data_IF_007020658989
#
_entry.id   IF_007020658989
#
_cell.length_a   1.000
_cell.length_b   1.000
_cell.length_c   1.000
_cell.angle_alpha   90.00
_cell.angle_beta   90.00
_cell.angle_gamma   90.00
#
_symmetry.space_group_name_H-M   'P 1'
#
loop_
_entity.id
_entity.type
_entity.pdbx_description
1 polymer ?
2 non-polymer ?
3 water ?
#
# COMPACT_ATOMS: atom_id res chain seq x y z
N UNK A 20 30.79 -0.36 9.77
CA UNK A 20 30.87 -1.76 9.31
C UNK A 20 29.50 -2.28 8.87
N UNK A 21 28.99 -1.79 7.73
CA UNK A 21 27.69 -2.21 7.20
C UNK A 21 27.71 -3.63 6.65
N UNK A 22 26.84 -4.47 7.20
CA UNK A 22 26.71 -5.86 6.79
C UNK A 22 27.12 -5.98 5.33
N UNK A 23 28.07 -6.87 5.03
CA UNK A 23 28.57 -7.11 3.67
C UNK A 23 27.50 -7.66 2.72
N UNK A 24 27.81 -7.66 1.43
CA UNK A 24 26.86 -8.16 0.42
C UNK A 24 27.56 -8.67 -0.85
N UNK A 25 26.99 -9.73 -1.48
CA UNK A 25 27.51 -10.34 -2.71
C UNK A 25 27.76 -9.36 -3.86
N UNK A 26 29.03 -9.02 -4.07
CA UNK A 26 29.43 -8.09 -5.13
C UNK A 26 29.38 -8.74 -6.52
N UNK A 27 28.96 -7.97 -7.52
CA UNK A 27 28.83 -8.44 -8.90
C UNK A 27 29.72 -9.63 -9.28
N UNK A 28 29.11 -10.78 -9.58
CA UNK A 28 29.88 -11.96 -9.97
C UNK A 28 29.60 -12.37 -11.41
N UNK A 29 28.40 -12.90 -11.64
CA UNK A 29 27.98 -13.36 -12.97
C UNK A 29 27.27 -12.27 -13.77
N UNK A 54 31.95 17.29 -26.25
CA UNK A 54 31.49 17.32 -27.63
C UNK A 54 29.96 17.35 -27.67
N UNK A 55 29.33 17.06 -26.53
CA UNK A 55 27.87 17.05 -26.37
C UNK A 55 27.10 15.82 -26.87
N UNK A 56 27.81 14.89 -27.52
CA UNK A 56 27.22 13.69 -28.08
C UNK A 56 26.39 12.86 -27.09
N UNK A 57 26.84 12.75 -25.84
CA UNK A 57 26.10 11.96 -24.86
C UNK A 57 24.74 12.58 -24.58
N UNK A 58 24.71 13.83 -24.16
CA UNK A 58 23.44 14.52 -23.89
C UNK A 58 22.51 14.31 -25.06
N UNK A 59 23.11 14.25 -26.24
CA UNK A 59 22.38 14.03 -27.47
C UNK A 59 21.59 12.72 -27.35
N UNK A 60 22.31 11.61 -27.37
CA UNK A 60 21.73 10.27 -27.27
C UNK A 60 20.67 10.17 -26.17
N UNK A 61 21.05 10.57 -24.96
CA UNK A 61 20.13 10.55 -23.83
C UNK A 61 18.82 11.15 -24.29
N UNK A 62 18.85 12.46 -24.50
CA UNK A 62 17.68 13.20 -24.96
C UNK A 62 16.84 12.41 -25.96
N UNK A 63 17.49 11.79 -26.93
CA UNK A 63 16.78 11.03 -27.95
C UNK A 63 15.81 10.05 -27.29
N UNK A 64 16.35 9.20 -26.43
CA UNK A 64 15.55 8.20 -25.73
C UNK A 64 14.57 8.84 -24.76
N UNK A 65 15.12 9.52 -23.76
CA UNK A 65 14.32 10.18 -22.74
C UNK A 65 13.05 10.80 -23.28
N UNK A 66 13.16 11.45 -24.44
CA UNK A 66 12.02 12.11 -25.04
C UNK A 66 10.93 11.10 -25.34
N UNK A 67 11.07 10.39 -26.46
CA UNK A 67 10.08 9.40 -26.84
C UNK A 67 10.28 8.11 -26.04
N UNK A 68 10.25 8.23 -24.72
CA UNK A 68 10.44 7.08 -23.86
C UNK A 68 9.42 5.99 -24.14
N UNK A 69 8.18 6.40 -24.41
CA UNK A 69 7.14 5.44 -24.68
C UNK A 69 7.49 4.50 -25.81
N UNK A 70 7.92 5.05 -26.93
CA UNK A 70 8.28 4.25 -28.11
C UNK A 70 9.49 3.35 -27.83
N UNK A 71 10.41 3.82 -26.99
CA UNK A 71 11.57 3.02 -26.66
C UNK A 71 11.13 1.80 -25.87
N UNK A 72 10.57 2.05 -24.69
CA UNK A 72 10.08 1.00 -23.79
C UNK A 72 9.11 0.06 -24.47
N UNK A 73 8.39 0.58 -25.45
CA UNK A 73 7.39 -0.18 -26.18
C UNK A 73 8.10 -1.08 -27.20
N UNK A 74 9.12 -0.53 -27.84
CA UNK A 74 9.89 -1.30 -28.82
C UNK A 74 10.59 -2.43 -28.07
N UNK A 75 11.19 -2.09 -26.93
CA UNK A 75 11.90 -3.06 -26.11
C UNK A 75 10.98 -4.21 -25.69
N UNK A 76 9.83 -3.86 -25.12
CA UNK A 76 8.85 -4.84 -24.66
C UNK A 76 8.52 -5.86 -25.76
N UNK A 77 8.87 -5.48 -26.98
CA UNK A 77 8.60 -6.32 -28.13
C UNK A 77 9.77 -7.24 -28.44
N UNK A 78 10.93 -6.99 -27.84
CA UNK A 78 12.09 -7.84 -28.09
C UNK A 78 11.76 -9.25 -27.65
N UNK A 79 11.92 -10.21 -28.56
CA UNK A 79 11.65 -11.63 -28.35
C UNK A 79 11.96 -12.17 -26.96
N UNK A 80 13.10 -11.75 -26.40
CA UNK A 80 13.51 -12.22 -25.08
C UNK A 80 12.69 -11.60 -23.97
N UNK A 81 12.55 -10.26 -24.02
CA UNK A 81 11.78 -9.54 -23.02
C UNK A 81 10.33 -10.03 -23.08
N UNK A 82 9.85 -10.26 -24.29
CA UNK A 82 8.50 -10.72 -24.49
C UNK A 82 8.27 -12.06 -23.80
N UNK A 83 8.97 -13.08 -24.26
CA UNK A 83 8.85 -14.43 -23.70
C UNK A 83 8.95 -14.47 -22.17
N UNK A 84 9.98 -13.85 -21.60
CA UNK A 84 10.13 -13.84 -20.17
C UNK A 84 9.04 -13.03 -19.49
N UNK A 85 8.74 -11.84 -20.02
CA UNK A 85 7.69 -10.98 -19.47
C UNK A 85 6.35 -11.69 -19.43
N UNK A 86 6.14 -12.53 -20.43
CA UNK A 86 4.90 -13.31 -20.56
C UNK A 86 4.75 -14.31 -19.41
N UNK A 87 5.78 -15.12 -19.25
CA UNK A 87 5.83 -16.15 -18.21
C UNK A 87 5.65 -15.54 -16.83
N UNK A 88 6.28 -14.40 -16.61
CA UNK A 88 6.19 -13.75 -15.33
C UNK A 88 4.76 -13.20 -15.06
N UNK A 89 4.15 -12.61 -16.08
CA UNK A 89 2.81 -12.07 -15.90
C UNK A 89 1.79 -13.16 -15.57
N UNK A 90 2.01 -14.35 -16.10
CA UNK A 90 1.10 -15.48 -15.91
C UNK A 90 1.36 -16.38 -14.73
N UNK A 91 2.58 -16.34 -14.19
CA UNK A 91 2.92 -17.20 -13.08
C UNK A 91 3.07 -16.48 -11.75
N UNK A 92 3.49 -15.24 -11.79
CA UNK A 92 3.72 -14.52 -10.55
C UNK A 92 2.55 -14.57 -9.56
N UNK A 93 1.33 -14.32 -10.04
CA UNK A 93 0.18 -14.31 -9.15
C UNK A 93 -0.08 -15.60 -8.41
N UNK A 94 0.59 -16.68 -8.84
CA UNK A 94 0.43 -17.98 -8.23
C UNK A 94 1.39 -18.21 -7.07
N UNK A 95 2.37 -17.33 -6.92
CA UNK A 95 3.36 -17.44 -5.86
C UNK A 95 2.79 -16.90 -4.56
N UNK A 96 2.67 -17.77 -3.56
CA UNK A 96 2.11 -17.37 -2.29
C UNK A 96 3.10 -17.30 -1.15
N UNK A 97 4.34 -17.70 -1.41
CA UNK A 97 5.34 -17.71 -0.36
C UNK A 97 6.71 -17.46 -0.90
N UNK A 98 7.64 -17.15 0.00
CA UNK A 98 9.01 -16.91 -0.36
C UNK A 98 9.53 -18.22 -0.95
N UNK A 99 9.07 -19.34 -0.39
CA UNK A 99 9.49 -20.65 -0.86
C UNK A 99 9.10 -20.84 -2.31
N UNK A 100 7.83 -20.59 -2.55
CA UNK A 100 7.24 -20.71 -3.88
C UNK A 100 8.05 -19.90 -4.85
N UNK A 101 8.41 -18.70 -4.41
CA UNK A 101 9.20 -17.77 -5.20
C UNK A 101 10.61 -18.27 -5.50
N UNK A 103 11.72 -21.19 -5.25
CA UNK A 103 11.59 -22.44 -5.98
C UNK A 103 11.44 -22.28 -7.50
N UNK A 104 11.24 -21.05 -7.94
CA UNK A 104 11.10 -20.79 -9.37
C UNK A 104 12.25 -19.95 -9.82
N UNK A 105 13.22 -20.57 -10.48
CA UNK A 105 14.38 -19.85 -10.97
C UNK A 105 14.00 -18.75 -11.95
N UNK A 106 13.16 -19.10 -12.92
CA UNK A 106 12.73 -18.16 -13.96
C UNK A 106 12.18 -16.83 -13.40
N UNK A 107 11.23 -16.91 -12.48
CA UNK A 107 10.63 -15.75 -11.83
C UNK A 107 11.63 -15.03 -10.94
N UNK A 108 12.48 -15.81 -10.28
CA UNK A 108 13.51 -15.30 -9.39
C UNK A 108 14.49 -14.45 -10.19
N UNK A 109 14.99 -15.00 -11.30
CA UNK A 109 15.92 -14.30 -12.16
C UNK A 109 15.29 -13.06 -12.73
N UNK A 110 13.99 -13.12 -12.97
CA UNK A 110 13.27 -11.98 -13.52
C UNK A 110 13.20 -10.80 -12.55
N UNK A 111 12.79 -11.11 -11.33
CA UNK A 111 12.66 -10.11 -10.30
C UNK A 111 13.97 -9.39 -10.03
N UNK A 112 15.06 -10.11 -10.06
CA UNK A 112 16.36 -9.50 -9.79
C UNK A 112 16.90 -8.69 -10.92
N UNK A 113 16.82 -9.23 -12.13
CA UNK A 113 17.31 -8.50 -13.30
C UNK A 113 16.65 -7.13 -13.36
N UNK A 114 15.37 -7.09 -12.98
CA UNK A 114 14.57 -5.87 -12.96
C UNK A 114 15.01 -4.93 -11.85
N UNK A 115 15.56 -5.48 -10.79
CA UNK A 115 16.03 -4.64 -9.71
C UNK A 115 17.52 -4.44 -9.86
N UNK A 116 18.04 -4.85 -11.02
CA UNK A 116 19.44 -4.72 -11.31
C UNK A 116 20.37 -5.65 -10.55
N UNK A 117 19.83 -6.43 -9.61
CA UNK A 117 20.64 -7.35 -8.83
C UNK A 117 20.82 -8.66 -9.59
N UNK A 118 20.94 -8.55 -10.91
CA UNK A 118 21.12 -9.70 -11.78
C UNK A 118 22.46 -10.43 -11.56
N UNK A 119 23.48 -9.73 -11.08
CA UNK A 119 24.77 -10.37 -10.85
C UNK A 119 24.98 -10.90 -9.43
N UNK A 121 22.36 -12.70 -8.20
CA UNK A 121 21.33 -13.73 -8.24
C UNK A 121 21.83 -15.02 -7.60
N UNK A 122 23.11 -15.30 -7.78
CA UNK A 122 23.73 -16.50 -7.25
C UNK A 122 23.68 -16.56 -5.72
N UNK A 123 23.40 -15.43 -5.09
CA UNK A 123 23.34 -15.34 -3.64
C UNK A 123 21.95 -15.71 -3.14
N UNK A 124 21.51 -16.88 -3.56
CA UNK A 124 20.19 -17.33 -3.18
C UNK A 124 19.92 -17.22 -1.71
N UNK A 125 20.87 -17.59 -0.88
CA UNK A 125 20.63 -17.51 0.54
C UNK A 125 20.45 -16.06 1.02
N UNK A 126 21.10 -15.13 0.31
CA UNK A 126 21.06 -13.71 0.63
C UNK A 126 19.72 -13.08 0.25
N UNK A 127 19.32 -13.33 -0.99
CA UNK A 127 18.05 -12.81 -1.48
C UNK A 127 16.92 -13.27 -0.56
N UNK A 128 16.99 -14.51 -0.08
CA UNK A 128 15.94 -15.03 0.79
C UNK A 128 15.80 -14.29 2.11
N UNK A 129 16.94 -14.04 2.76
CA UNK A 129 16.95 -13.35 4.06
C UNK A 129 16.36 -11.94 3.92
N UNK A 130 16.76 -11.25 2.88
CA UNK A 130 16.30 -9.91 2.58
C UNK A 130 14.77 -9.88 2.51
N UNK A 131 14.21 -10.90 1.87
CA UNK A 131 12.78 -11.06 1.68
C UNK A 131 12.12 -11.48 2.96
N UNK A 132 12.79 -12.39 3.65
CA UNK A 132 12.24 -12.91 4.87
C UNK A 132 12.00 -11.85 5.92
N UNK A 133 12.88 -10.86 5.99
CA UNK A 133 12.68 -9.81 6.98
C UNK A 133 11.89 -8.62 6.47
N UNK A 134 11.63 -8.58 5.17
CA UNK A 134 10.87 -7.48 4.59
C UNK A 134 11.65 -6.18 4.60
N UNK A 135 11.01 -5.07 4.23
CA UNK A 135 11.70 -3.78 4.23
C UNK A 135 10.87 -2.67 4.83
N UNK A 136 9.84 -3.03 5.58
CA UNK A 136 8.97 -2.07 6.26
C UNK A 136 9.59 -1.63 7.58
N UNK A 137 9.94 -2.62 8.41
CA UNK A 137 10.55 -2.35 9.69
C UNK A 137 11.93 -1.73 9.53
N UNK A 138 12.17 -0.68 10.30
CA UNK A 138 13.43 0.02 10.26
C UNK A 138 14.59 -0.90 10.57
N UNK A 139 14.29 -1.97 11.31
CA UNK A 139 15.32 -2.93 11.71
C UNK A 139 15.47 -4.12 10.81
N UNK A 140 14.69 -4.18 9.74
CA UNK A 140 14.78 -5.29 8.80
C UNK A 140 16.19 -5.40 8.20
N UNK A 141 16.65 -6.64 8.07
CA UNK A 141 17.96 -6.94 7.51
C UNK A 141 18.32 -6.11 6.30
N UNK A 142 17.43 -6.05 5.33
CA UNK A 142 17.70 -5.29 4.11
C UNK A 142 17.88 -3.77 4.34
N UNK A 143 17.27 -3.26 5.41
CA UNK A 143 17.36 -1.84 5.74
C UNK A 143 18.65 -1.48 6.45
N UNK A 144 19.43 -2.47 6.81
CA UNK A 144 20.69 -2.19 7.47
C UNK A 144 21.83 -2.40 6.49
N UNK A 145 21.47 -2.69 5.24
CA UNK A 145 22.44 -2.87 4.20
C UNK A 145 22.82 -1.48 3.70
N UNK A 146 23.77 -1.40 2.77
CA UNK A 146 24.15 -0.12 2.25
C UNK A 146 23.58 0.01 0.85
N UNK A 147 23.61 -1.07 0.09
CA UNK A 147 23.06 -1.05 -1.25
C UNK A 147 21.55 -1.12 -1.12
N UNK A 148 20.89 0.03 -1.20
CA UNK A 148 19.46 0.11 -1.06
C UNK A 148 18.63 -0.67 -2.12
N UNK A 149 19.26 -1.31 -3.07
CA UNK A 149 18.51 -2.07 -4.07
C UNK A 149 17.93 -3.39 -3.53
N UNK A 150 18.28 -3.74 -2.31
CA UNK A 150 17.74 -4.97 -1.75
C UNK A 150 16.39 -4.63 -1.17
N UNK A 151 16.34 -3.50 -0.48
CA UNK A 151 15.09 -3.03 0.10
C UNK A 151 14.08 -2.90 -1.05
N UNK A 152 14.58 -2.43 -2.20
CA UNK A 152 13.75 -2.27 -3.41
C UNK A 152 13.01 -3.57 -3.67
N UNK A 153 13.78 -4.63 -3.91
CA UNK A 153 13.22 -5.94 -4.21
C UNK A 153 12.20 -6.35 -3.15
N UNK A 154 12.57 -6.20 -1.88
CA UNK A 154 11.71 -6.52 -0.73
C UNK A 154 10.42 -5.70 -0.68
N UNK A 155 10.47 -4.50 -1.25
CA UNK A 155 9.30 -3.64 -1.30
C UNK A 155 8.38 -4.15 -2.40
N UNK A 156 8.96 -4.58 -3.52
CA UNK A 156 8.17 -5.11 -4.63
C UNK A 156 7.57 -6.49 -4.32
N UNK A 157 8.26 -7.28 -3.48
CA UNK A 157 7.81 -8.64 -3.14
C UNK A 157 7.73 -8.81 -1.63
N UNK A 158 6.77 -8.12 -1.03
CA UNK A 158 6.62 -8.12 0.41
C UNK A 158 5.88 -9.32 1.02
N UNK A 159 6.45 -10.51 0.88
CA UNK A 159 5.87 -11.71 1.47
C UNK A 159 5.99 -11.52 2.97
N UNK A 160 6.99 -10.76 3.37
CA UNK A 160 7.24 -10.52 4.78
C UNK A 160 6.13 -9.67 5.39
N UNK A 161 5.68 -8.63 4.66
CA UNK A 161 4.64 -7.78 5.16
C UNK A 161 3.25 -8.11 4.66
N UNK A 162 3.15 -8.72 3.48
CA UNK A 162 1.84 -9.05 2.92
C UNK A 162 1.44 -10.50 2.92
N UNK A 163 2.41 -11.40 3.07
CA UNK A 163 2.11 -12.82 3.09
C UNK A 163 1.71 -13.30 1.72
N UNK A 164 0.71 -14.17 1.64
CA UNK A 164 0.24 -14.68 0.35
C UNK A 164 -0.46 -13.60 -0.47
N UNK A 165 -0.54 -12.39 0.07
CA UNK A 165 -1.18 -11.27 -0.63
C UNK A 165 -0.13 -10.48 -1.41
N UNK A 166 1.13 -10.66 -1.05
CA UNK A 166 2.23 -9.96 -1.68
C UNK A 166 2.30 -10.03 -3.20
N UNK A 167 1.87 -11.16 -3.74
CA UNK A 167 1.89 -11.42 -5.18
C UNK A 167 0.72 -10.73 -5.89
N UNK A 168 -0.21 -10.20 -5.11
CA UNK A 168 -1.39 -9.55 -5.68
C UNK A 168 -1.38 -8.03 -5.63
N UNK A 169 -0.26 -7.40 -5.95
CA UNK A 169 -0.19 -5.96 -5.94
C UNK A 169 0.34 -5.50 -7.28
N UNK A 170 0.38 -4.18 -7.51
CA UNK A 170 0.91 -3.63 -8.76
C UNK A 170 2.43 -3.78 -8.75
N UNK A 171 3.02 -3.44 -7.61
CA UNK A 171 4.46 -3.51 -7.39
C UNK A 171 5.06 -4.88 -7.69
N UNK A 172 4.29 -5.92 -7.45
CA UNK A 172 4.73 -7.29 -7.66
C UNK A 172 4.63 -7.71 -9.13
N UNK A 173 3.54 -7.37 -9.79
CA UNK A 173 3.42 -7.75 -11.19
C UNK A 173 3.77 -6.56 -12.08
N UNK A 174 2.82 -5.65 -12.28
CA UNK A 174 3.01 -4.47 -13.13
C UNK A 174 4.30 -3.72 -12.83
N UNK A 175 4.55 -3.53 -11.53
CA UNK A 175 5.76 -2.83 -11.11
C UNK A 175 7.00 -3.50 -11.66
N UNK A 176 7.27 -4.73 -11.22
CA UNK A 176 8.44 -5.46 -11.69
C UNK A 176 8.50 -5.56 -13.20
N UNK A 177 7.40 -5.96 -13.82
CA UNK A 177 7.39 -6.08 -15.28
C UNK A 177 7.91 -4.80 -15.95
N UNK A 178 7.54 -3.66 -15.38
CA UNK A 178 7.96 -2.38 -15.91
C UNK A 178 9.43 -2.06 -15.71
N UNK A 179 10.00 -2.44 -14.57
CA UNK A 179 11.40 -2.19 -14.31
C UNK A 179 12.31 -3.06 -15.15
N UNK A 180 11.89 -4.31 -15.35
CA UNK A 180 12.65 -5.24 -16.17
C UNK A 180 12.77 -4.60 -17.56
N UNK A 181 11.73 -3.87 -17.95
CA UNK A 181 11.73 -3.20 -19.25
C UNK A 181 12.71 -2.04 -19.26
N UNK A 182 12.63 -1.20 -18.24
CA UNK A 182 13.53 -0.07 -18.13
C UNK A 182 14.96 -0.60 -18.03
N UNK A 183 15.15 -1.61 -17.19
CA UNK A 183 16.44 -2.24 -17.00
C UNK A 183 17.09 -2.64 -18.32
N UNK A 184 16.34 -3.40 -19.11
CA UNK A 184 16.81 -3.88 -20.40
C UNK A 184 17.15 -2.70 -21.31
N UNK A 185 16.25 -1.74 -21.34
CA UNK A 185 16.42 -0.55 -22.16
C UNK A 185 17.67 0.20 -21.77
N UNK A 186 17.91 0.30 -20.47
CA UNK A 186 19.08 1.00 -19.98
C UNK A 186 20.37 0.29 -20.32
N UNK A 187 20.53 -0.96 -19.87
CA UNK A 187 21.75 -1.68 -20.17
C UNK A 187 21.95 -1.84 -21.69
N UNK A 188 20.87 -1.74 -22.45
CA UNK A 188 20.94 -1.87 -23.91
C UNK A 188 21.66 -0.63 -24.45
N UNK A 189 21.44 0.50 -23.77
CA UNK A 189 22.07 1.76 -24.18
C UNK A 189 23.48 1.81 -23.62
N UNK A 190 23.64 1.40 -22.36
CA UNK A 190 24.94 1.40 -21.72
C UNK A 190 25.98 0.63 -22.52
N UNK A 191 25.56 -0.47 -23.14
CA UNK A 191 26.47 -1.28 -23.96
C UNK A 191 27.21 -0.36 -24.91
N UNK A 192 26.50 0.69 -25.31
CA UNK A 192 27.02 1.68 -26.21
C UNK A 192 27.63 2.86 -25.43
N UNK A 193 26.75 3.66 -24.81
CA UNK A 193 27.19 4.82 -24.05
C UNK A 193 26.82 4.68 -22.58
N UNK A 194 27.78 4.25 -21.77
CA UNK A 194 27.54 4.07 -20.36
C UNK A 194 26.98 5.35 -19.75
N UNK A 195 27.57 6.49 -20.12
CA UNK A 195 27.11 7.75 -19.59
C UNK A 195 25.62 7.92 -19.78
N UNK A 196 25.13 7.48 -20.93
CA UNK A 196 23.72 7.57 -21.23
C UNK A 196 22.95 6.73 -20.22
N UNK A 197 23.37 5.47 -20.10
CA UNK A 197 22.76 4.52 -19.17
C UNK A 197 22.58 5.17 -17.81
N UNK A 198 23.66 5.77 -17.31
CA UNK A 198 23.62 6.44 -16.04
C UNK A 198 22.57 7.55 -16.09
N UNK A 199 22.48 8.19 -17.24
CA UNK A 199 21.54 9.28 -17.41
C UNK A 199 20.13 8.82 -17.14
N UNK A 200 19.66 7.92 -17.99
CA UNK A 200 18.31 7.39 -17.86
C UNK A 200 18.05 6.78 -16.48
N UNK A 201 19.03 6.05 -15.95
CA UNK A 201 18.88 5.42 -14.64
C UNK A 201 18.64 6.44 -13.55
N UNK A 202 19.24 7.61 -13.70
CA UNK A 202 19.10 8.66 -12.70
C UNK A 202 17.75 9.34 -12.88
N UNK A 203 17.38 9.61 -14.12
CA UNK A 203 16.10 10.24 -14.41
C UNK A 203 15.02 9.36 -13.80
N UNK A 204 15.26 8.06 -13.85
CA UNK A 204 14.34 7.05 -13.35
C UNK A 204 14.31 6.95 -11.81
N UNK A 205 15.48 6.77 -11.21
CA UNK A 205 15.60 6.64 -9.75
C UNK A 205 15.76 8.00 -9.07
N UNK A 206 15.40 9.05 -9.79
CA UNK A 206 15.54 10.42 -9.28
C UNK A 206 14.78 10.73 -7.98
N UNK A 207 13.44 10.74 -8.04
CA UNK A 207 12.65 11.04 -6.84
C UNK A 207 13.06 10.26 -5.59
N UNK A 208 13.18 8.95 -5.73
CA UNK A 208 13.57 8.05 -4.64
C UNK A 208 14.58 8.66 -3.68
N UNK A 209 15.37 9.61 -4.17
CA UNK A 209 16.38 10.22 -3.33
C UNK A 209 15.77 11.33 -2.48
N UNK A 210 16.10 11.32 -1.20
CA UNK A 210 15.59 12.30 -0.25
C UNK A 210 16.65 12.63 0.80
N UNK A 211 17.79 11.95 0.71
CA UNK A 211 18.89 12.14 1.64
C UNK A 211 20.22 11.97 0.91
N UNK A 212 21.27 12.61 1.42
CA UNK A 212 22.57 12.48 0.80
C UNK A 212 22.93 11.01 0.89
N UNK A 213 22.38 10.36 1.92
CA UNK A 213 22.58 8.94 2.15
C UNK A 213 21.94 8.14 1.02
N UNK A 214 20.69 8.49 0.71
CA UNK A 214 19.97 7.81 -0.37
C UNK A 214 20.75 7.89 -1.68
N UNK A 215 21.62 8.91 -1.78
CA UNK A 215 22.45 9.15 -2.96
C UNK A 215 23.61 8.17 -3.12
N UNK A 216 24.50 8.16 -2.14
CA UNK A 216 25.67 7.28 -2.15
C UNK A 216 25.21 5.82 -2.05
N UNK A 217 23.93 5.64 -1.75
CA UNK A 217 23.31 4.33 -1.58
C UNK A 217 23.24 3.50 -2.85
N UNK A 218 23.69 4.08 -3.97
CA UNK A 218 23.65 3.35 -5.23
C UNK A 218 24.80 3.74 -6.14
N UNK A 219 25.73 2.81 -6.37
CA UNK A 219 26.90 3.04 -7.21
C UNK A 219 26.65 3.90 -8.44
N UNK A 220 25.55 3.62 -9.13
CA UNK A 220 25.19 4.36 -10.34
C UNK A 220 24.75 5.79 -10.03
N UNK A 221 24.02 5.96 -8.94
CA UNK A 221 23.54 7.27 -8.54
C UNK A 221 24.69 8.15 -8.06
N UNK A 222 25.50 7.63 -7.16
CA UNK A 222 26.63 8.40 -6.67
C UNK A 222 27.56 8.74 -7.85
N UNK A 223 27.73 7.79 -8.76
CA UNK A 223 28.58 7.99 -9.92
C UNK A 223 28.16 9.19 -10.73
N UNK A 224 26.85 9.33 -10.91
CA UNK A 224 26.28 10.45 -11.67
C UNK A 224 26.44 11.76 -10.90
N UNK A 225 27.12 11.71 -9.76
CA UNK A 225 27.35 12.90 -8.96
C UNK A 225 28.86 13.16 -8.90
N UNK A 226 29.60 12.12 -8.52
CA UNK A 226 31.05 12.20 -8.44
C UNK A 226 31.62 12.66 -9.78
N UNK A 227 30.79 12.64 -10.81
CA UNK A 227 31.24 13.05 -12.12
C UNK A 227 30.75 14.45 -12.44
N UNK A 228 29.47 14.72 -12.13
CA UNK A 228 28.90 16.05 -12.40
C UNK A 228 29.54 17.16 -11.60
N UNK A 229 30.30 16.80 -10.57
CA UNK A 229 31.01 17.77 -9.75
C UNK A 229 32.48 17.38 -9.77
N UNK A 230 32.85 16.68 -10.83
CA UNK A 230 34.21 16.20 -11.08
C UNK A 230 34.94 15.74 -9.81
N UNK A 231 34.92 14.42 -9.57
CA UNK A 231 35.57 13.84 -8.41
C UNK A 231 35.88 12.35 -8.60
N UNK A 237 36.57 9.00 -6.35
CA UNK A 237 37.76 9.33 -5.56
C UNK A 237 37.39 9.65 -4.10
N UNK A 238 36.23 10.27 -3.90
CA UNK A 238 35.77 10.60 -2.54
C UNK A 238 35.22 9.29 -1.93
N UNK A 239 35.83 8.85 -0.82
CA UNK A 239 35.38 7.61 -0.16
C UNK A 239 35.09 7.77 1.35
N UNK A 240 35.03 9.02 1.82
CA UNK A 240 34.72 9.34 3.22
C UNK A 240 33.23 9.06 3.56
N UNK A 241 32.93 9.03 4.85
CA UNK A 241 31.58 8.76 5.31
C UNK A 241 30.58 9.91 5.19
N UNK A 242 31.02 11.12 5.50
CA UNK A 242 30.14 12.29 5.44
C UNK A 242 30.08 13.03 4.10
N UNK A 243 30.29 12.28 3.02
CA UNK A 243 30.23 12.86 1.68
C UNK A 243 28.81 13.38 1.52
N UNK A 244 27.86 12.63 2.08
CA UNK A 244 26.44 12.98 2.02
C UNK A 244 26.22 14.44 2.40
N UNK A 245 26.85 14.85 3.50
CA UNK A 245 26.74 16.23 3.97
C UNK A 245 27.13 17.17 2.83
N UNK A 246 28.31 16.88 2.26
CA UNK A 246 28.88 17.65 1.16
C UNK A 246 27.89 17.80 0.02
N UNK A 247 27.10 16.75 -0.20
CA UNK A 247 26.10 16.71 -1.28
C UNK A 247 24.85 17.53 -0.97
N UNK A 248 24.33 17.38 0.26
CA UNK A 248 23.12 18.08 0.69
C UNK A 248 23.32 19.60 0.75
N UNK A 249 24.57 20.04 0.89
CA UNK A 249 24.86 21.47 0.92
C UNK A 249 25.36 21.91 -0.46
N UNK A 250 25.82 20.94 -1.24
CA UNK A 250 26.29 21.20 -2.59
C UNK A 250 25.12 21.04 -3.56
N UNK A 251 23.95 20.76 -3.01
CA UNK A 251 22.74 20.57 -3.81
C UNK A 251 21.54 20.34 -2.90
N UNK A 252 20.40 20.88 -3.32
CA UNK A 252 19.12 20.77 -2.59
C UNK A 252 18.46 19.43 -2.90
N UNK A 253 18.55 18.50 -1.95
CA UNK A 253 17.97 17.18 -2.12
C UNK A 253 16.45 17.23 -2.27
N UNK A 254 15.85 18.37 -1.95
CA UNK A 254 14.39 18.48 -2.05
C UNK A 254 13.91 18.84 -3.45
N UNK A 255 14.84 19.33 -4.27
CA UNK A 255 14.50 19.72 -5.64
C UNK A 255 14.53 18.57 -6.63
N UNK A 256 15.29 17.52 -6.31
CA UNK A 256 15.41 16.38 -7.21
C UNK A 256 14.11 15.61 -7.33
N UNK A 257 13.01 16.23 -6.95
CA UNK A 257 11.68 15.63 -7.05
C UNK A 257 11.01 16.25 -8.27
N UNK A 258 11.64 17.30 -8.78
CA UNK A 258 11.14 18.04 -9.92
C UNK A 258 11.62 17.41 -11.23
N UNK A 259 10.68 16.88 -12.02
CA UNK A 259 11.00 16.24 -13.31
C UNK A 259 11.50 17.25 -14.34
N UNK A 260 11.88 18.42 -13.84
CA UNK A 260 12.39 19.50 -14.67
C UNK A 260 13.82 19.80 -14.26
N UNK A 261 14.00 20.28 -13.03
CA UNK A 261 15.31 20.60 -12.52
C UNK A 261 16.18 19.37 -12.65
N UNK A 262 15.54 18.21 -12.59
CA UNK A 262 16.25 16.95 -12.70
C UNK A 262 16.99 16.91 -14.04
N UNK A 263 16.26 17.22 -15.12
CA UNK A 263 16.86 17.22 -16.44
C UNK A 263 18.04 18.15 -16.56
N UNK A 264 17.87 19.41 -16.18
CA UNK A 264 18.96 20.36 -16.27
C UNK A 264 20.16 19.83 -15.50
N UNK A 265 19.89 19.15 -14.39
CA UNK A 265 20.98 18.60 -13.60
C UNK A 265 21.76 17.62 -14.45
N UNK A 266 21.04 16.71 -15.09
CA UNK A 266 21.66 15.71 -15.95
C UNK A 266 22.32 16.44 -17.11
N UNK A 267 21.72 17.54 -17.52
CA UNK A 267 22.25 18.34 -18.62
C UNK A 267 23.73 18.55 -18.35
N UNK A 268 24.06 18.96 -17.13
CA UNK A 268 25.45 19.18 -16.76
C UNK A 268 26.18 17.86 -16.76
N UNK A 269 25.52 16.82 -16.28
CA UNK A 269 26.13 15.50 -16.22
C UNK A 269 26.48 14.92 -17.59
N UNK A 270 25.47 14.72 -18.42
CA UNK A 270 25.63 14.16 -19.75
C UNK A 270 26.73 14.83 -20.56
N UNK A 271 27.06 16.05 -20.19
CA UNK A 271 28.10 16.80 -20.89
C UNK A 271 29.37 16.76 -20.07
N UNK A 273 30.19 14.25 -18.51
CA UNK A 273 30.63 12.90 -18.84
C UNK A 273 31.27 12.83 -20.24
N UNK A 274 30.62 13.42 -21.23
CA UNK A 274 31.12 13.41 -22.61
C UNK A 274 32.53 13.95 -22.67
N UNK A 276 34.89 13.84 -19.45
CA UNK A 276 35.68 12.95 -18.60
C UNK A 276 35.81 11.58 -19.28
N UNK A 277 34.92 11.33 -20.24
CA UNK A 277 34.88 10.08 -21.02
C UNK A 277 34.48 10.34 -22.47
N UNK A 278 35.44 10.30 -23.41
CA UNK A 278 35.15 10.53 -24.83
C UNK A 278 34.16 9.55 -25.48
N UNK B 20 -10.55 -16.63 -7.14
CA UNK B 20 -9.40 -16.78 -6.22
C UNK B 20 -8.87 -15.44 -5.72
N UNK B 21 -9.65 -14.78 -4.86
CA UNK B 21 -9.28 -13.47 -4.28
C UNK B 21 -8.11 -13.59 -3.31
N UNK B 22 -7.29 -12.55 -3.27
CA UNK B 22 -6.12 -12.50 -2.40
C UNK B 22 -6.41 -12.43 -0.89
N UNK B 23 -5.46 -12.89 -0.07
CA UNK B 23 -5.51 -12.92 1.41
C UNK B 23 -5.61 -11.59 2.15
N UNK B 24 -5.21 -11.61 3.41
CA UNK B 24 -5.27 -10.44 4.28
C UNK B 24 -5.13 -10.88 5.76
N UNK B 25 -4.54 -10.01 6.62
CA UNK B 25 -4.35 -10.31 8.04
C UNK B 25 -5.60 -10.63 8.89
N UNK B 26 -5.40 -11.45 9.92
CA UNK B 26 -6.48 -11.85 10.82
C UNK B 26 -6.30 -11.05 12.13
N UNK B 27 -7.40 -10.77 12.84
CA UNK B 27 -7.28 -10.01 14.08
C UNK B 27 -6.27 -10.67 15.01
N UNK B 28 -5.60 -9.87 15.82
CA UNK B 28 -4.58 -10.38 16.72
C UNK B 28 -4.66 -9.70 18.08
N UNK B 29 -4.33 -8.42 18.10
CA UNK B 29 -4.33 -7.63 19.34
C UNK B 29 -5.65 -6.93 19.60
N UNK B 54 -37.08 -13.26 24.48
CA UNK B 54 -37.57 -12.49 25.61
C UNK B 54 -37.75 -11.02 25.23
N UNK B 55 -37.17 -10.64 24.09
CA UNK B 55 -37.25 -9.28 23.54
C UNK B 55 -36.29 -8.23 24.12
N UNK B 56 -35.54 -8.61 25.15
CA UNK B 56 -34.62 -7.71 25.83
C UNK B 56 -33.59 -7.01 24.94
N UNK B 57 -33.08 -7.72 23.93
CA UNK B 57 -32.10 -7.12 23.03
C UNK B 57 -32.72 -5.97 22.24
N UNK B 58 -33.80 -6.25 21.51
CA UNK B 58 -34.47 -5.21 20.73
C UNK B 58 -34.71 -4.01 21.62
N UNK B 59 -34.94 -4.30 22.88
CA UNK B 59 -35.18 -3.26 23.87
C UNK B 59 -33.97 -2.33 23.90
N UNK B 60 -32.85 -2.83 24.42
CA UNK B 60 -31.61 -2.08 24.52
C UNK B 60 -31.28 -1.32 23.25
N UNK B 61 -31.25 -2.03 22.13
CA UNK B 61 -30.96 -1.41 20.84
C UNK B 61 -31.79 -0.14 20.73
N UNK B 62 -33.09 -0.32 20.60
CA UNK B 62 -34.03 0.78 20.51
C UNK B 62 -33.66 1.94 21.41
N UNK B 63 -33.31 1.65 22.65
CA UNK B 63 -32.96 2.69 23.61
C UNK B 63 -31.91 3.63 23.01
N UNK B 64 -30.80 3.05 22.58
CA UNK B 64 -29.70 3.82 21.99
C UNK B 64 -30.09 4.42 20.65
N UNK B 65 -30.40 3.56 19.69
CA UNK B 65 -30.78 3.97 18.35
C UNK B 65 -31.66 5.22 18.34
N UNK B 66 -32.60 5.27 19.26
CA UNK B 66 -33.51 6.41 19.34
C UNK B 66 -32.73 7.68 19.60
N UNK B 67 -32.38 7.92 20.86
CA UNK B 67 -31.64 9.13 21.20
C UNK B 67 -30.16 8.94 20.87
N UNK B 68 -29.88 8.66 19.60
CA UNK B 68 -28.51 8.45 19.18
C UNK B 68 -27.65 9.67 19.44
N UNK B 69 -28.23 10.85 19.26
CA UNK B 69 -27.49 12.07 19.48
C UNK B 69 -26.89 12.14 20.86
N UNK B 70 -27.72 11.92 21.87
CA UNK B 70 -27.28 11.96 23.27
C UNK B 70 -26.24 10.89 23.58
N UNK B 71 -26.35 9.74 22.93
CA UNK B 71 -25.39 8.67 23.15
C UNK B 71 -24.03 9.11 22.63
N UNK B 72 -23.97 9.33 21.31
CA UNK B 72 -22.74 9.74 20.64
C UNK B 72 -22.13 10.99 21.26
N UNK B 73 -22.99 11.83 21.83
CA UNK B 73 -22.57 13.08 22.44
C UNK B 73 -21.96 12.79 23.81
N UNK B 74 -22.57 11.87 24.53
CA UNK B 74 -22.08 11.48 25.85
C UNK B 74 -20.73 10.81 25.66
N UNK B 75 -20.65 9.92 24.67
CA UNK B 75 -19.43 9.21 24.37
C UNK B 75 -18.29 10.17 24.04
N UNK B 76 -18.54 11.07 23.09
CA UNK B 76 -17.55 12.06 22.67
C UNK B 76 -16.96 12.80 23.86
N UNK B 77 -17.66 12.71 24.99
CA UNK B 77 -17.23 13.36 26.21
C UNK B 77 -16.34 12.47 27.06
N UNK B 78 -16.31 11.18 26.76
CA UNK B 78 -15.47 10.26 27.52
C UNK B 78 -14.03 10.71 27.41
N UNK B 79 -13.37 10.91 28.56
CA UNK B 79 -11.98 11.36 28.67
C UNK B 79 -11.03 10.80 27.62
N UNK B 80 -11.17 9.52 27.30
CA UNK B 80 -10.29 8.89 26.32
C UNK B 80 -10.61 9.32 24.89
N UNK B 81 -11.89 9.25 24.54
CA UNK B 81 -12.34 9.63 23.21
C UNK B 81 -12.02 11.11 23.00
N UNK B 82 -12.20 11.89 24.05
CA UNK B 82 -11.95 13.31 23.99
C UNK B 82 -10.50 13.58 23.65
N UNK B 83 -9.60 13.18 24.54
CA UNK B 83 -8.16 13.38 24.36
C UNK B 83 -7.66 12.93 23.00
N UNK B 84 -8.00 11.72 22.58
CA UNK B 84 -7.55 11.24 21.28
C UNK B 84 -8.21 12.01 20.14
N UNK B 85 -9.52 12.22 20.24
CA UNK B 85 -10.26 12.96 19.21
C UNK B 85 -9.68 14.35 19.01
N UNK B 86 -9.21 14.93 20.09
CA UNK B 86 -8.62 16.26 20.08
C UNK B 86 -7.34 16.32 19.28
N UNK B 87 -6.42 15.41 19.61
CA UNK B 87 -5.14 15.29 18.95
C UNK B 87 -5.30 15.05 17.44
N UNK B 88 -6.26 14.21 17.08
CA UNK B 88 -6.51 13.89 15.69
C UNK B 88 -7.08 15.09 14.93
N UNK B 89 -7.99 15.82 15.56
CA UNK B 89 -8.58 16.97 14.89
C UNK B 89 -7.54 18.03 14.57
N UNK B 90 -6.56 18.16 15.46
CA UNK B 90 -5.50 19.17 15.33
C UNK B 90 -4.25 18.78 14.55
N UNK B 91 -4.02 17.48 14.39
CA UNK B 91 -2.84 17.03 13.68
C UNK B 91 -3.11 16.47 12.30
N UNK B 92 -4.27 15.87 12.10
CA UNK B 92 -4.55 15.24 10.84
C UNK B 92 -4.33 16.13 9.61
N UNK B 93 -4.82 17.37 9.65
CA UNK B 93 -4.65 18.27 8.52
C UNK B 93 -3.22 18.55 8.13
N UNK B 94 -2.27 18.18 8.98
CA UNK B 94 -0.85 18.41 8.74
C UNK B 94 -0.18 17.26 7.99
N UNK B 95 -0.88 16.13 7.88
CA UNK B 95 -0.38 14.95 7.19
C UNK B 95 -0.57 15.11 5.70
N UNK B 96 0.53 15.13 4.96
CA UNK B 96 0.50 15.31 3.52
C UNK B 96 0.86 14.08 2.73
N UNK B 97 1.26 13.02 3.41
CA UNK B 97 1.67 11.82 2.71
C UNK B 97 1.39 10.59 3.53
N UNK B 98 1.43 9.45 2.85
CA UNK B 98 1.23 8.17 3.50
C UNK B 98 2.34 8.02 4.53
N UNK B 99 3.54 8.48 4.18
CA UNK B 99 4.67 8.41 5.09
C UNK B 99 4.37 9.17 6.37
N UNK B 100 3.96 10.41 6.20
CA UNK B 100 3.64 11.30 7.29
C UNK B 100 2.64 10.63 8.19
N UNK B 101 1.67 9.96 7.57
CA UNK B 101 0.60 9.24 8.26
C UNK B 101 1.11 8.02 9.06
N UNK B 103 4.09 7.38 9.88
CA UNK B 103 5.03 7.87 10.89
C UNK B 103 4.38 8.35 12.20
N UNK B 104 3.07 8.45 12.23
CA UNK B 104 2.39 8.90 13.43
C UNK B 104 1.53 7.76 13.94
N UNK B 105 2.02 7.09 14.97
CA UNK B 105 1.27 5.97 15.52
C UNK B 105 -0.09 6.38 16.05
N UNK B 106 -0.13 7.48 16.81
CA UNK B 106 -1.37 7.98 17.40
C UNK B 106 -2.52 8.15 16.40
N UNK B 107 -2.22 8.85 15.30
CA UNK B 107 -3.19 9.11 14.23
C UNK B 107 -3.51 7.82 13.48
N UNK B 108 -2.49 7.00 13.30
CA UNK B 108 -2.63 5.72 12.63
C UNK B 108 -3.60 4.82 13.42
N UNK B 109 -3.37 4.70 14.72
CA UNK B 109 -4.21 3.88 15.58
C UNK B 109 -5.61 4.42 15.61
N UNK B 110 -5.75 5.73 15.49
CA UNK B 110 -7.07 6.38 15.50
C UNK B 110 -7.90 6.03 14.27
N UNK B 111 -7.27 6.19 13.11
CA UNK B 111 -7.91 5.89 11.84
C UNK B 111 -8.41 4.47 11.75
N UNK B 112 -7.64 3.52 12.28
CA UNK B 112 -8.04 2.12 12.20
C UNK B 112 -9.10 1.74 13.18
N UNK B 113 -8.96 2.21 14.41
CA UNK B 113 -9.96 1.89 15.45
C UNK B 113 -11.32 2.31 14.95
N UNK B 114 -11.35 3.45 14.26
CA UNK B 114 -12.58 4.02 13.71
C UNK B 114 -13.10 3.20 12.54
N UNK B 115 -12.21 2.50 11.84
CA UNK B 115 -12.64 1.65 10.75
C UNK B 115 -12.76 0.22 11.25
N UNK B 116 -12.66 0.07 12.57
CA UNK B 116 -12.76 -1.23 13.19
C UNK B 116 -11.57 -2.14 13.00
N UNK B 117 -10.60 -1.72 12.18
CA UNK B 117 -9.41 -2.55 11.92
C UNK B 117 -8.38 -2.32 13.02
N UNK B 118 -8.86 -2.14 14.24
CA UNK B 118 -8.01 -1.92 15.39
C UNK B 118 -7.14 -3.13 15.75
N UNK B 119 -7.58 -4.33 15.39
CA UNK B 119 -6.80 -5.53 15.69
C UNK B 119 -5.86 -5.97 14.60
N UNK B 121 -4.00 -3.47 13.26
CA UNK B 121 -3.12 -2.31 13.29
C UNK B 121 -1.65 -2.73 13.17
N UNK B 122 -1.33 -3.87 13.76
CA UNK B 122 0.02 -4.40 13.74
C UNK B 122 0.55 -4.72 12.33
N UNK B 123 -0.36 -4.77 11.36
CA UNK B 123 -0.01 -5.07 9.99
C UNK B 123 0.38 -3.79 9.26
N UNK B 124 1.31 -3.07 9.84
CA UNK B 124 1.73 -1.81 9.25
C UNK B 124 2.05 -1.93 7.77
N UNK B 125 2.72 -2.98 7.37
CA UNK B 125 3.05 -3.11 5.96
C UNK B 125 1.80 -3.27 5.11
N UNK B 126 0.78 -3.89 5.67
CA UNK B 126 -0.50 -4.14 4.99
C UNK B 126 -1.32 -2.87 4.82
N UNK B 127 -1.48 -2.15 5.91
CA UNK B 127 -2.24 -0.91 5.87
C UNK B 127 -1.61 0.03 4.83
N UNK B 128 -0.28 0.06 4.75
CA UNK B 128 0.37 0.95 3.80
C UNK B 128 0.07 0.65 2.33
N UNK B 129 0.08 -0.63 1.98
CA UNK B 129 -0.16 -1.05 0.60
C UNK B 129 -1.59 -0.69 0.17
N UNK B 130 -2.52 -0.91 1.09
CA UNK B 130 -3.93 -0.62 0.87
C UNK B 130 -4.12 0.86 0.54
N UNK B 131 -3.36 1.70 1.24
CA UNK B 131 -3.40 3.13 1.06
C UNK B 131 -2.65 3.54 -0.18
N UNK B 132 -1.52 2.90 -0.39
CA UNK B 132 -0.71 3.21 -1.53
C UNK B 132 -1.44 3.02 -2.86
N UNK B 133 -2.29 1.99 -2.95
CA UNK B 133 -3.00 1.77 -4.20
C UNK B 133 -4.36 2.45 -4.25
N UNK B 134 -4.80 3.01 -3.12
CA UNK B 134 -6.08 3.69 -3.05
C UNK B 134 -7.25 2.73 -3.22
N UNK B 135 -8.46 3.26 -3.36
CA UNK B 135 -9.63 2.41 -3.52
C UNK B 135 -10.58 2.87 -4.61
N UNK B 136 -10.09 3.75 -5.50
CA UNK B 136 -10.89 4.25 -6.61
C UNK B 136 -10.85 3.29 -7.78
N UNK B 137 -9.65 2.93 -8.20
CA UNK B 137 -9.47 2.00 -9.31
C UNK B 137 -9.97 0.61 -8.95
N UNK B 138 -10.72 0.03 -9.86
CA UNK B 138 -11.29 -1.29 -9.65
C UNK B 138 -10.21 -2.33 -9.38
N UNK B 139 -9.00 -2.05 -9.88
CA UNK B 139 -7.89 -2.97 -9.70
C UNK B 139 -7.03 -2.71 -8.49
N UNK B 140 -7.36 -1.70 -7.71
CA UNK B 140 -6.59 -1.39 -6.52
C UNK B 140 -6.54 -2.59 -5.55
N UNK B 141 -5.36 -2.81 -4.99
CA UNK B 141 -5.13 -3.89 -4.05
C UNK B 141 -6.26 -4.07 -3.05
N UNK B 142 -6.67 -2.99 -2.41
CA UNK B 142 -7.74 -3.08 -1.42
C UNK B 142 -9.07 -3.55 -1.98
N UNK B 143 -9.29 -3.31 -3.28
CA UNK B 143 -10.54 -3.69 -3.93
C UNK B 143 -10.57 -5.16 -4.34
N UNK B 144 -9.45 -5.84 -4.18
CA UNK B 144 -9.42 -7.25 -4.54
C UNK B 144 -9.43 -8.08 -3.25
N UNK B 145 -9.56 -7.39 -2.12
CA UNK B 145 -9.60 -8.05 -0.83
C UNK B 145 -11.02 -8.52 -0.64
N UNK B 146 -11.29 -9.21 0.45
CA UNK B 146 -12.65 -9.65 0.68
C UNK B 146 -13.25 -8.81 1.79
N UNK B 147 -12.43 -8.48 2.79
CA UNK B 147 -12.92 -7.65 3.87
C UNK B 147 -12.93 -6.22 3.35
N UNK B 148 -14.11 -5.77 2.95
CA UNK B 148 -14.27 -4.43 2.41
C UNK B 148 -13.93 -3.26 3.36
N UNK B 149 -13.56 -3.53 4.61
CA UNK B 149 -13.19 -2.45 5.52
C UNK B 149 -11.83 -1.81 5.21
N UNK B 150 -11.08 -2.37 4.28
CA UNK B 150 -9.79 -1.80 3.94
C UNK B 150 -10.06 -0.71 2.95
N UNK B 151 -10.93 -1.00 2.00
CA UNK B 151 -11.31 0.00 1.00
C UNK B 151 -11.86 1.21 1.75
N UNK B 152 -12.62 0.95 2.82
CA UNK B 152 -13.20 2.00 3.67
C UNK B 152 -12.10 2.97 4.08
N UNK B 153 -11.11 2.44 4.78
CA UNK B 153 -10.00 3.25 5.25
C UNK B 153 -9.39 4.04 4.10
N UNK B 154 -9.11 3.37 2.99
CA UNK B 154 -8.52 3.98 1.79
C UNK B 154 -9.40 5.07 1.18
N UNK B 155 -10.70 4.98 1.41
CA UNK B 155 -11.63 5.97 0.90
C UNK B 155 -11.58 7.21 1.80
N UNK B 156 -11.44 6.99 3.10
CA UNK B 156 -11.35 8.08 4.05
C UNK B 156 -9.99 8.80 3.96
N UNK B 157 -8.94 8.06 3.63
CA UNK B 157 -7.58 8.61 3.54
C UNK B 157 -6.99 8.36 2.14
N UNK B 158 -7.54 9.05 1.15
CA UNK B 158 -7.12 8.85 -0.23
C UNK B 158 -5.86 9.60 -0.66
N UNK B 159 -4.72 9.27 -0.04
CA UNK B 159 -3.45 9.88 -0.42
C UNK B 159 -3.16 9.41 -1.83
N UNK B 160 -3.67 8.22 -2.13
CA UNK B 160 -3.48 7.61 -3.42
C UNK B 160 -4.18 8.41 -4.51
N UNK B 161 -5.41 8.84 -4.23
CA UNK B 161 -6.17 9.60 -5.22
C UNK B 161 -6.12 11.10 -5.04
N UNK B 162 -5.92 11.58 -3.82
CA UNK B 162 -5.89 13.01 -3.60
C UNK B 162 -4.53 13.62 -3.33
N UNK B 163 -3.54 12.80 -2.96
CA UNK B 163 -2.22 13.31 -2.68
C UNK B 163 -2.19 14.10 -1.38
N UNK B 164 -1.50 15.24 -1.36
CA UNK B 164 -1.42 16.06 -0.16
C UNK B 164 -2.75 16.76 0.14
N UNK B 165 -3.74 16.52 -0.72
CA UNK B 165 -5.07 17.10 -0.55
C UNK B 165 -5.96 16.16 0.26
N UNK B 166 -5.58 14.89 0.31
CA UNK B 166 -6.35 13.87 1.02
C UNK B 166 -6.73 14.17 2.45
N UNK B 167 -5.87 14.89 3.15
CA UNK B 167 -6.07 15.24 4.55
C UNK B 167 -7.03 16.42 4.70
N UNK B 168 -7.40 17.03 3.58
CA UNK B 168 -8.26 18.19 3.60
C UNK B 168 -9.70 17.96 3.14
N UNK B 169 -10.29 16.85 3.58
CA UNK B 169 -11.65 16.54 3.21
C UNK B 169 -12.44 16.27 4.48
N UNK B 170 -13.75 16.08 4.35
CA UNK B 170 -14.61 15.76 5.50
C UNK B 170 -14.33 14.33 5.94
N UNK B 171 -14.25 13.45 4.95
CA UNK B 171 -14.01 12.03 5.16
C UNK B 171 -12.76 11.73 5.98
N UNK B 172 -11.74 12.59 5.80
CA UNK B 172 -10.48 12.44 6.50
C UNK B 172 -10.53 12.96 7.95
N UNK B 173 -11.15 14.09 8.18
CA UNK B 173 -11.22 14.60 9.53
C UNK B 173 -12.59 14.30 10.16
N UNK B 174 -13.58 15.11 9.82
CA UNK B 174 -14.94 14.92 10.35
C UNK B 174 -15.46 13.50 10.22
N UNK B 175 -15.20 12.91 9.05
CA UNK B 175 -15.64 11.55 8.78
C UNK B 175 -15.07 10.58 9.80
N UNK B 176 -13.75 10.43 9.79
CA UNK B 176 -13.10 9.53 10.74
C UNK B 176 -13.46 9.84 12.19
N UNK B 177 -13.38 11.12 12.57
CA UNK B 177 -13.71 11.48 13.95
C UNK B 177 -15.08 10.93 14.35
N UNK B 178 -16.02 10.96 13.42
CA UNK B 178 -17.35 10.48 13.68
C UNK B 178 -17.47 8.97 13.81
N UNK B 179 -16.73 8.22 13.00
CA UNK B 179 -16.76 6.77 13.08
C UNK B 179 -16.09 6.25 14.36
N UNK B 180 -14.99 6.90 14.75
CA UNK B 180 -14.30 6.49 15.96
C UNK B 180 -15.31 6.61 17.11
N UNK B 181 -16.21 7.58 17.01
CA UNK B 181 -17.23 7.78 18.03
C UNK B 181 -18.26 6.65 17.99
N UNK B 182 -18.76 6.36 16.78
CA UNK B 182 -19.73 5.29 16.63
C UNK B 182 -19.08 3.98 17.07
N UNK B 183 -17.85 3.77 16.62
CA UNK B 183 -17.09 2.59 16.96
C UNK B 183 -17.05 2.35 18.47
N UNK B 184 -16.61 3.38 19.19
CA UNK B 184 -16.51 3.30 20.64
C UNK B 184 -17.87 2.99 21.25
N UNK B 185 -18.87 3.71 20.79
CA UNK B 185 -20.23 3.55 21.27
C UNK B 185 -20.72 2.13 21.04
N UNK B 186 -20.38 1.58 19.88
CA UNK B 186 -20.82 0.23 19.56
C UNK B 186 -20.15 -0.81 20.41
N UNK B 187 -18.82 -0.87 20.37
CA UNK B 187 -18.11 -1.86 21.17
C UNK B 187 -18.39 -1.66 22.66
N UNK B 188 -18.81 -0.46 23.06
CA UNK B 188 -19.12 -0.17 24.46
C UNK B 188 -20.40 -0.92 24.82
N UNK B 189 -21.29 -1.06 23.85
CA UNK B 189 -22.55 -1.76 24.05
C UNK B 189 -22.31 -3.27 23.91
N UNK B 190 -21.54 -3.64 22.89
CA UNK B 190 -21.23 -5.05 22.65
C UNK B 190 -20.66 -5.72 23.87
N UNK B 191 -19.83 -5.00 24.63
CA UNK B 191 -19.22 -5.54 25.85
C UNK B 191 -20.32 -6.17 26.68
N UNK B 192 -21.50 -5.57 26.59
CA UNK B 192 -22.67 -6.02 27.30
C UNK B 192 -23.49 -6.98 26.42
N UNK B 193 -24.14 -6.43 25.39
CA UNK B 193 -24.99 -7.21 24.50
C UNK B 193 -24.44 -7.19 23.08
N UNK B 194 -23.71 -8.22 22.71
CA UNK B 194 -23.14 -8.28 21.38
C UNK B 194 -24.22 -8.10 20.32
N UNK B 195 -25.36 -8.75 20.51
CA UNK B 195 -26.44 -8.64 19.56
C UNK B 195 -26.79 -7.20 19.29
N UNK B 196 -26.75 -6.39 20.34
CA UNK B 196 -27.05 -4.98 20.21
C UNK B 196 -26.00 -4.34 19.29
N UNK B 197 -24.74 -4.57 19.63
CA UNK B 197 -23.61 -4.04 18.87
C UNK B 197 -23.84 -4.30 17.38
N UNK B 198 -24.16 -5.53 17.06
CA UNK B 198 -24.42 -5.91 15.68
C UNK B 198 -25.57 -5.09 15.15
N UNK B 199 -26.55 -4.83 16.01
CA UNK B 199 -27.71 -4.06 15.62
C UNK B 199 -27.31 -2.70 15.10
N UNK B 200 -26.74 -1.90 16.00
CA UNK B 200 -26.31 -0.55 15.66
C UNK B 200 -25.34 -0.52 14.50
N UNK B 201 -24.41 -1.47 14.46
CA UNK B 201 -23.44 -1.53 13.39
C UNK B 201 -24.09 -1.73 12.03
N UNK B 202 -25.20 -2.46 12.02
CA UNK B 202 -25.91 -2.73 10.79
C UNK B 202 -26.73 -1.50 10.41
N UNK B 203 -27.39 -0.90 11.39
CA UNK B 203 -28.18 0.29 11.13
C UNK B 203 -27.26 1.33 10.50
N UNK B 204 -26.02 1.32 10.96
CA UNK B 204 -24.98 2.25 10.51
C UNK B 204 -24.43 1.93 9.11
N UNK B 205 -23.98 0.70 8.91
CA UNK B 205 -23.40 0.27 7.63
C UNK B 205 -24.47 -0.27 6.69
N UNK B 206 -25.72 0.07 6.97
CA UNK B 206 -26.86 -0.39 6.18
C UNK B 206 -26.84 -0.03 4.69
N UNK B 207 -26.98 1.28 4.37
CA UNK B 207 -26.98 1.70 2.97
C UNK B 207 -25.82 1.14 2.12
N UNK B 208 -24.60 1.26 2.64
CA UNK B 208 -23.39 0.79 1.98
C UNK B 208 -23.58 -0.51 1.21
N UNK B 209 -24.56 -1.30 1.62
CA UNK B 209 -24.81 -2.56 0.96
C UNK B 209 -25.66 -2.35 -0.29
N UNK B 210 -25.23 -2.97 -1.38
CA UNK B 210 -25.93 -2.86 -2.67
C UNK B 210 -25.84 -4.19 -3.43
N UNK B 211 -25.11 -5.14 -2.85
CA UNK B 211 -24.92 -6.45 -3.46
C UNK B 211 -24.87 -7.52 -2.38
N UNK B 212 -25.24 -8.75 -2.75
CA UNK B 212 -25.18 -9.84 -1.79
C UNK B 212 -23.73 -9.96 -1.38
N UNK B 213 -22.85 -9.57 -2.30
CA UNK B 213 -21.42 -9.60 -2.08
C UNK B 213 -21.06 -8.59 -0.99
N UNK B 214 -21.59 -7.37 -1.14
CA UNK B 214 -21.33 -6.32 -0.16
C UNK B 214 -21.73 -6.77 1.25
N UNK B 215 -22.65 -7.74 1.30
CA UNK B 215 -23.16 -8.29 2.56
C UNK B 215 -22.18 -9.22 3.28
N UNK B 216 -21.80 -10.30 2.62
CA UNK B 216 -20.87 -11.26 3.18
C UNK B 216 -19.49 -10.62 3.35
N UNK B 217 -19.34 -9.44 2.76
CA UNK B 217 -18.09 -8.67 2.80
C UNK B 217 -17.70 -8.17 4.19
N UNK B 218 -18.54 -8.43 5.18
CA UNK B 218 -18.23 -7.99 6.54
C UNK B 218 -18.78 -8.94 7.58
N UNK B 219 -17.89 -9.62 8.28
CA UNK B 219 -18.26 -10.59 9.32
C UNK B 219 -19.46 -10.19 10.16
N UNK B 220 -19.51 -8.93 10.57
CA UNK B 220 -20.60 -8.43 11.39
C UNK B 220 -21.90 -8.31 10.61
N UNK B 221 -21.80 -7.89 9.35
CA UNK B 221 -22.96 -7.75 8.51
C UNK B 221 -23.56 -9.10 8.15
N UNK B 222 -22.72 -10.01 7.68
CA UNK B 222 -23.20 -11.33 7.32
C UNK B 222 -23.79 -11.99 8.56
N UNK B 223 -23.15 -11.78 9.71
CA UNK B 223 -23.63 -12.35 10.96
C UNK B 223 -25.06 -11.95 11.26
N UNK B 224 -25.35 -10.67 11.05
CA UNK B 224 -26.69 -10.14 11.28
C UNK B 224 -27.69 -10.68 10.27
N UNK B 225 -27.24 -11.60 9.42
CA UNK B 225 -28.12 -12.20 8.43
C UNK B 225 -28.21 -13.69 8.71
N UNK B 226 -27.05 -14.33 8.83
CA UNK B 226 -26.97 -15.75 9.12
C UNK B 226 -27.76 -16.06 10.40
N UNK B 227 -28.12 -15.02 11.14
CA UNK B 227 -28.87 -15.21 12.36
C UNK B 227 -30.34 -14.88 12.13
N UNK B 228 -30.61 -13.78 11.44
CA UNK B 228 -31.99 -13.37 11.17
C UNK B 228 -32.76 -14.38 10.31
N UNK B 229 -32.04 -15.28 9.65
CA UNK B 229 -32.66 -16.30 8.84
C UNK B 229 -32.17 -17.65 9.35
N UNK B 230 -31.79 -17.64 10.63
CA UNK B 230 -31.29 -18.80 11.35
C UNK B 230 -30.41 -19.72 10.52
N UNK B 231 -29.09 -19.55 10.63
CA UNK B 231 -28.13 -20.37 9.88
C UNK B 231 -26.75 -20.37 10.55
N UNK B 237 -22.80 -21.01 9.54
CA UNK B 237 -22.79 -22.38 9.05
C UNK B 237 -22.68 -22.42 7.51
N UNK B 238 -23.31 -21.45 6.85
CA UNK B 238 -23.25 -21.40 5.39
C UNK B 238 -21.88 -20.81 5.02
N UNK B 239 -21.07 -21.58 4.28
CA UNK B 239 -19.74 -21.11 3.88
C UNK B 239 -19.47 -21.21 2.36
N UNK B 240 -20.53 -21.45 1.58
CA UNK B 240 -20.43 -21.55 0.11
C UNK B 240 -20.19 -20.16 -0.53
N UNK B 241 -19.80 -20.17 -1.79
CA UNK B 241 -19.51 -18.93 -2.51
C UNK B 241 -20.73 -18.12 -2.97
N UNK B 242 -21.76 -18.81 -3.48
CA UNK B 242 -22.97 -18.14 -3.98
C UNK B 242 -24.06 -17.90 -2.94
N UNK B 243 -23.66 -17.71 -1.70
CA UNK B 243 -24.62 -17.44 -0.62
C UNK B 243 -25.28 -16.12 -1.00
N UNK B 244 -24.48 -15.23 -1.57
CA UNK B 244 -24.95 -13.91 -2.00
C UNK B 244 -26.25 -14.03 -2.79
N UNK B 245 -26.25 -14.95 -3.76
CA UNK B 245 -27.43 -15.18 -4.59
C UNK B 245 -28.63 -15.45 -3.68
N UNK B 246 -28.44 -16.40 -2.76
CA UNK B 246 -29.44 -16.82 -1.80
C UNK B 246 -30.01 -15.61 -1.05
N UNK B 247 -29.15 -14.64 -0.77
CA UNK B 247 -29.52 -13.42 -0.05
C UNK B 247 -30.31 -12.41 -0.89
N UNK B 248 -29.85 -12.18 -2.12
CA UNK B 248 -30.48 -11.24 -3.04
C UNK B 248 -31.89 -11.69 -3.45
N UNK B 249 -32.16 -12.99 -3.36
CA UNK B 249 -33.49 -13.50 -3.69
C UNK B 249 -34.27 -13.71 -2.40
N UNK B 250 -33.55 -13.82 -1.29
CA UNK B 250 -34.15 -14.00 0.02
C UNK B 250 -34.39 -12.63 0.65
N UNK B 251 -34.06 -11.58 -0.11
CA UNK B 251 -34.24 -10.22 0.35
C UNK B 251 -33.85 -9.23 -0.75
N UNK B 252 -34.59 -8.13 -0.82
CA UNK B 252 -34.37 -7.07 -1.81
C UNK B 252 -33.25 -6.15 -1.35
N UNK B 253 -32.08 -6.31 -1.95
CA UNK B 253 -30.91 -5.50 -1.59
C UNK B 253 -31.13 -4.00 -1.88
N UNK B 254 -32.18 -3.68 -2.64
CA UNK B 254 -32.45 -2.28 -2.97
C UNK B 254 -33.24 -1.56 -1.89
N UNK B 255 -33.87 -2.33 -1.03
CA UNK B 255 -34.70 -1.75 0.02
C UNK B 255 -33.90 -1.36 1.27
N UNK B 256 -32.74 -2.00 1.46
CA UNK B 256 -31.92 -1.71 2.63
C UNK B 256 -31.32 -0.31 2.61
N UNK B 257 -31.91 0.55 1.78
CA UNK B 257 -31.47 1.94 1.68
C UNK B 257 -32.48 2.77 2.45
N UNK B 258 -33.58 2.11 2.81
CA UNK B 258 -34.67 2.75 3.54
C UNK B 258 -34.42 2.69 5.05
N UNK B 259 -34.23 3.86 5.67
CA UNK B 259 -33.99 3.96 7.12
C UNK B 259 -35.22 3.56 7.92
N UNK B 260 -36.14 2.89 7.26
CA UNK B 260 -37.38 2.43 7.87
C UNK B 260 -37.42 0.90 7.81
N UNK B 261 -37.49 0.38 6.59
CA UNK B 261 -37.52 -1.06 6.38
C UNK B 261 -36.33 -1.66 7.07
N UNK B 262 -35.26 -0.86 7.15
CA UNK B 262 -34.03 -1.32 7.79
C UNK B 262 -34.35 -1.71 9.23
N UNK B 263 -35.02 -0.81 9.95
CA UNK B 263 -35.36 -1.07 11.33
C UNK B 263 -36.18 -2.33 11.52
N UNK B 264 -37.28 -2.45 10.77
CA UNK B 264 -38.10 -3.63 10.89
C UNK B 264 -37.28 -4.87 10.65
N UNK B 265 -36.32 -4.78 9.74
CA UNK B 265 -35.46 -5.92 9.45
C UNK B 265 -34.73 -6.30 10.71
N UNK B 266 -34.12 -5.32 11.36
CA UNK B 266 -33.38 -5.56 12.58
C UNK B 266 -34.35 -6.03 13.64
N UNK B 267 -35.58 -5.53 13.56
CA UNK B 267 -36.62 -5.92 14.50
C UNK B 267 -36.61 -7.44 14.60
N UNK B 268 -36.60 -8.10 13.45
CA UNK B 268 -36.59 -9.55 13.43
C UNK B 268 -35.27 -10.05 13.99
N UNK B 269 -34.20 -9.36 13.64
CA UNK B 269 -32.86 -9.73 14.10
C UNK B 269 -32.70 -9.66 15.62
N UNK B 270 -32.84 -8.46 16.16
CA UNK B 270 -32.69 -8.21 17.59
C UNK B 270 -33.47 -9.18 18.46
N UNK B 271 -34.51 -9.78 17.87
CA UNK B 271 -35.32 -10.74 18.62
C UNK B 271 -34.93 -12.14 18.20
N UNK B 273 -32.02 -12.89 17.65
CA UNK B 273 -30.80 -13.02 18.44
C UNK B 273 -31.09 -13.29 19.92
N UNK B 274 -32.02 -12.53 20.50
CA UNK B 274 -32.38 -12.68 21.92
C UNK B 274 -32.79 -14.12 22.22
N UNK B 276 -31.52 -17.13 19.92
CA UNK B 276 -30.34 -17.93 19.58
C UNK B 276 -29.23 -17.67 20.61
N UNK B 277 -29.35 -16.55 21.32
CA UNK B 277 -28.40 -16.16 22.35
C UNK B 277 -29.21 -15.53 23.49
N UNK B 278 -29.68 -16.36 24.43
CA UNK B 278 -30.48 -15.96 25.59
C UNK B 278 -29.80 -15.02 26.59
#
# INVERSE_FOLDING_TARGET
XAPCLENVACVNLSAXPPAPPSPQPVSHKQAATLCRQGRTCALKSGSNESGGSVTSTYTSYRLISQDIGKSLERVSKQPDVARETEYYREKIGSVKSIDDFXADTRLYNYALKAHGLEDXAYAKAFIRKVLTEGASDKNAFANKLSDNRYAELAKSLDFAGLGAAATATEAAKSGVIGNYARQTLEQEAGDDNNGVRLALYFERKAPTIKSGLDFLADDALAQVFRTTFNLPDAFAAADVDKQAALIEKSINIKDLQDPEKVGKLLERFTIXWEXQNPSTTYDPLAVFGSSSGYGISPDLLISINSLKLGGKAAALEHHHHHH
XAPCLENVACVNLSAXPPAPPSPQPVSHKQAATLCRQGRTCALKSGSNESGGSVTSTYTSYRLISQDIGKSLERVSKQPDVARETEYYREKIGSVKSIDDFXADTRLYNYALKAHGLEDXAYAKAFIRKVLTEGASDKNAFANKLSDNRYAELAKSLDFAGLGAAATATEAAKSGVIGNYARQTLEQEAGDDNNGVRLALYFERKAPTIKSGLDFLADDALAQVFRTTFNLPDAFAAADVDKQAALIEKSINIKDLQDPEKVGKLLERFTIXWEXQNPSTTYDPLAVFGSSSGYGISPDLLISINSLKLGGKAAALEHHHHHH
#
